data_IF_115666908101
#
_entry.id   IF_115666908101
#
_cell.length_a   1.000
_cell.length_b   1.000
_cell.length_c   1.000
_cell.angle_alpha   90.00
_cell.angle_beta   90.00
_cell.angle_gamma   90.00
#
_symmetry.space_group_name_H-M   'P 1'
#
loop_
_entity.id
_entity.type
_entity.pdbx_description
1 polymer ?
#
# COMPACT_ATOMS: atom_id res chain seq x y z
N UNK A 1 0.45 -7.23 -29.34
CA UNK A 1 -0.20 -7.04 -28.15
C UNK A 1 -1.54 -7.86 -28.26
N UNK A 2 -1.74 -8.74 -27.56
CA UNK A 2 -3.35 -9.25 -27.60
C UNK A 2 -4.17 -8.53 -26.51
N UNK A 3 -5.81 -8.46 -27.07
CA UNK A 3 -6.31 -7.87 -25.97
C UNK A 3 -6.89 -8.11 -24.42
N UNK A 4 -6.09 -9.54 -24.44
CA UNK A 4 -6.13 -10.29 -22.81
C UNK A 4 -5.12 -9.56 -22.09
N UNK A 5 -4.18 -9.30 -23.03
CA UNK A 5 -3.08 -8.36 -22.39
C UNK A 5 -2.93 -7.34 -21.92
N UNK A 6 -4.01 -6.25 -22.97
CA UNK A 6 -3.80 -4.83 -22.46
C UNK A 6 -5.22 -4.88 -21.37
N UNK A 7 -6.08 -6.07 -21.58
CA UNK A 7 -6.82 -6.21 -20.07
C UNK A 7 -6.30 -6.16 -18.62
N UNK A 8 -5.50 -7.35 -19.02
CA UNK A 8 -4.55 -7.62 -17.60
C UNK A 8 -3.53 -6.38 -17.49
N UNK A 9 -3.14 -4.95 -18.39
CA UNK A 9 -1.93 -4.36 -17.94
C UNK A 9 -2.92 -3.32 -17.20
N UNK A 10 -4.57 -3.14 -17.80
CA UNK A 10 -5.39 -2.03 -17.37
C UNK A 10 -5.81 -2.57 -15.98
N UNK A 11 -6.08 -3.66 -15.61
CA UNK A 11 -6.41 -4.52 -14.28
C UNK A 11 -4.95 -4.27 -13.65
N UNK A 12 -4.25 -4.63 -13.43
CA UNK A 12 -2.92 -4.33 -12.69
C UNK A 12 -2.83 -3.46 -12.47
N UNK A 13 -2.57 -2.31 -13.11
CA UNK A 13 -2.59 -0.71 -13.17
C UNK A 13 -3.34 -0.02 -11.89
N UNK A 14 -4.81 -0.72 -12.26
CA UNK A 14 -5.74 -0.29 -10.95
C UNK A 14 -5.49 -0.66 -9.85
N UNK A 15 -5.46 -2.32 -9.55
CA UNK A 15 -5.08 -3.29 -8.62
C UNK A 15 -3.92 -2.25 -8.14
N UNK A 16 -2.97 -2.02 -8.60
CA UNK A 16 -1.60 -1.50 -8.07
C UNK A 16 -1.42 -0.16 -7.46
N UNK A 17 -2.66 0.79 -8.07
CA UNK A 17 -2.74 2.23 -7.72
C UNK A 17 -3.10 2.04 -6.65
N UNK A 18 -4.01 1.61 -5.35
CA UNK A 18 -4.11 1.71 -4.36
C UNK A 18 -2.68 1.22 -3.28
N UNK A 19 -2.91 2.53 -2.15
CA UNK A 19 -1.75 2.20 -1.67
C UNK A 19 -2.04 1.36 -0.69
N UNK A 20 -1.57 0.39 -0.21
CA UNK A 20 -1.56 -0.81 0.54
C UNK A 20 -1.52 -0.04 1.92
N UNK A 21 0.03 0.25 2.02
CA UNK A 21 0.30 1.26 3.42
C UNK A 21 -1.14 2.22 4.23
N UNK A 22 -1.31 2.79 2.68
CA UNK A 22 -2.72 4.00 3.35
C UNK A 22 -3.85 3.27 4.27
N UNK A 23 -4.06 1.78 3.41
CA UNK A 23 -5.27 1.12 3.66
C UNK A 23 -5.08 0.48 5.23
N UNK A 24 -3.69 -0.23 5.45
CA UNK A 24 -3.06 -1.13 6.09
C UNK A 24 -3.09 0.01 7.43
N UNK A 25 -2.60 1.12 7.56
CA UNK A 25 -2.24 2.15 8.68
C UNK A 25 -3.61 2.45 8.79
N UNK A 26 -4.75 2.46 7.93
CA UNK A 26 -6.32 3.07 8.19
C UNK A 26 -7.30 2.02 8.97
N UNK A 27 -7.02 0.79 8.77
CA UNK A 27 -7.46 -0.42 8.92
C UNK A 27 -7.02 -0.59 10.78
N UNK A 28 -5.46 -0.64 10.86
CA UNK A 28 -4.66 -0.83 11.82
C UNK A 28 -5.16 0.00 12.63
N UNK A 29 -5.68 0.99 12.59
CA UNK A 29 -5.83 2.82 13.35
C UNK A 29 -4.50 3.40 14.12
N UNK A 30 -3.47 3.52 12.64
CA UNK A 30 -2.49 4.25 13.15
C UNK A 30 -2.85 5.53 12.21
N UNK A 31 -1.27 6.42 12.58
CA UNK A 31 -0.85 7.51 12.05
C UNK A 31 -0.51 7.35 10.23
N UNK A 32 -1.76 9.00 9.50
CA UNK A 32 -1.16 8.64 8.30
C UNK A 32 0.15 8.22 7.94
N UNK A 33 0.12 7.38 6.90
CA UNK A 33 2.22 6.75 6.93
C UNK A 33 3.02 7.59 5.77
N UNK A 34 1.90 9.21 5.18
CA UNK A 34 2.73 10.38 4.88
C UNK A 34 2.33 11.23 5.29
N UNK A 35 2.28 11.78 6.82
CA UNK A 35 2.42 12.51 7.61
C UNK A 35 3.46 12.21 8.69
N UNK A 36 3.54 10.43 9.16
CA UNK A 36 4.33 9.96 10.23
C UNK A 36 5.51 9.20 9.57
N UNK A 37 6.09 9.09 10.36
CA UNK A 37 7.36 8.03 10.05
C UNK A 37 8.40 9.22 9.53
N UNK A 38 8.81 8.39 8.01
CA UNK A 38 9.57 8.78 6.72
C UNK A 38 8.55 9.25 5.96
N UNK A 39 7.39 9.91 5.99
CA UNK A 39 6.64 10.03 4.99
C UNK A 39 5.86 9.30 3.79
N UNK A 40 6.51 8.31 4.06
CA UNK A 40 6.94 7.08 2.43
C UNK A 40 5.70 6.21 2.66
N UNK A 41 4.54 6.09 2.22
CA UNK A 41 3.51 4.88 2.26
C UNK A 41 3.78 3.69 2.04
N UNK A 42 4.90 3.15 2.08
CA UNK A 42 5.55 2.02 2.03
C UNK A 42 5.69 1.06 3.25
N UNK A 43 6.14 -0.10 2.94
CA UNK A 43 6.14 -1.31 3.97
C UNK A 43 6.96 -1.27 5.05
N UNK A 44 8.35 -0.41 5.01
CA UNK A 44 8.81 -0.15 5.74
C UNK A 44 8.75 1.27 6.77
N UNK A 45 7.69 1.69 6.26
CA UNK A 45 7.11 3.02 7.16
C UNK A 45 5.87 2.39 7.77
N UNK A 46 4.82 1.42 7.72
CA UNK A 46 4.24 0.46 8.45
C UNK A 46 4.69 0.21 9.48
N UNK A 47 5.80 -0.60 9.29
CA UNK A 47 6.89 -1.40 10.02
C UNK A 47 7.33 -0.53 11.37
N UNK A 48 7.53 0.87 10.87
CA UNK A 48 7.99 1.68 11.85
C UNK A 48 6.95 2.29 12.63
N UNK A 49 5.93 2.44 12.12
CA UNK A 49 4.54 2.84 12.57
C UNK A 49 3.68 1.92 13.34
N UNK A 50 3.24 0.55 13.42
CA UNK A 50 2.70 -0.71 13.51
C UNK A 50 3.33 -1.68 13.59
N UNK A 51 4.61 -1.56 13.66
CA UNK A 51 5.27 -3.39 14.29
C UNK A 51 5.25 -3.96 12.57
N UNK A 52 5.93 -5.47 12.89
CA UNK A 52 5.71 -6.88 12.26
C UNK A 52 4.65 -6.85 11.40
N UNK A 53 3.76 -7.24 12.40
CA UNK A 53 1.97 -7.43 11.87
C UNK A 53 1.21 -6.40 10.98
N UNK A 54 1.66 -5.02 11.09
CA UNK A 54 0.74 -4.44 10.33
C UNK A 54 1.82 -3.92 8.77
N UNK A 55 3.27 -4.16 8.63
CA UNK A 55 3.99 -3.99 7.76
C UNK A 55 3.81 -5.09 6.83
N UNK A 56 3.43 -6.50 7.51
CA UNK A 56 3.13 -7.74 6.81
C UNK A 56 1.70 -7.99 6.22
N UNK A 57 0.58 -7.08 6.76
CA UNK A 57 -0.84 -6.97 6.13
C UNK A 57 -0.97 -6.15 4.81
#
# INVERSE_FOLDING_TARGET
>A
MSATALGMIIFAYLCGSISSAILVCRVARLPDPRTAGSCNPGATNVLRLGGRLAAAA
#
